data_IF_012513321309
#
_entry.id   IF_012513321309
#
_cell.length_a   1.000
_cell.length_b   1.000
_cell.length_c   1.000
_cell.angle_alpha   90.00
_cell.angle_beta   90.00
_cell.angle_gamma   90.00
#
_symmetry.space_group_name_H-M   'P 1'
#
loop_
_entity.id
_entity.type
_entity.pdbx_description
1 polymer ?
#
# COMPACT_ATOMS: atom_id res chain seq x y z
N UNK A 1 6.43 -0.80 8.44
CA UNK A 1 6.77 -1.11 9.68
C UNK A 1 8.12 -2.55 9.96
N UNK A 2 8.23 -2.53 11.03
CA UNK A 2 9.33 -3.25 11.49
C UNK A 2 8.95 -4.32 12.26
N UNK A 3 9.72 -5.56 11.83
CA UNK A 3 9.09 -6.93 12.25
C UNK A 3 10.88 -7.91 12.87
N UNK A 4 10.46 -8.21 13.77
CA UNK A 4 11.68 -9.08 14.39
C UNK A 4 11.91 -10.24 13.43
N UNK A 5 12.81 -10.70 12.97
CA UNK A 5 13.16 -11.07 12.24
C UNK A 5 14.78 -11.89 12.31
N UNK A 6 15.10 -12.87 12.69
CA UNK A 6 16.29 -13.45 13.26
C UNK A 6 16.97 -13.87 12.12
N UNK A 7 16.64 -14.09 10.93
CA UNK A 7 17.52 -14.06 9.45
C UNK A 7 18.60 -12.77 9.24
N UNK A 8 18.17 -11.73 9.56
CA UNK A 8 18.52 -10.47 9.55
C UNK A 8 19.82 -10.23 10.72
N UNK A 9 21.13 -9.77 10.19
CA UNK A 9 21.80 -9.24 11.07
C UNK A 9 21.73 -8.80 12.18
N UNK A 10 20.77 -7.63 11.61
CA UNK A 10 19.87 -6.45 12.59
C UNK A 10 18.85 -7.22 14.15
N UNK A 11 18.65 -8.45 13.11
CA UNK A 11 17.36 -8.82 13.92
C UNK A 11 15.98 -8.46 13.48
N UNK A 12 16.24 -7.76 12.39
CA UNK A 12 14.39 -7.21 12.15
C UNK A 12 14.88 -6.52 10.84
N UNK A 13 13.62 -6.70 10.67
CA UNK A 13 13.03 -6.64 8.63
C UNK A 13 12.01 -5.48 8.82
N UNK A 14 12.84 -4.15 7.81
CA UNK A 14 12.23 -3.03 7.58
C UNK A 14 11.22 -3.29 6.37
N UNK A 15 9.87 -2.75 6.72
CA UNK A 15 8.72 -2.97 5.48
C UNK A 15 8.00 -1.60 4.97
N UNK A 16 8.30 -0.83 3.82
CA UNK A 16 7.31 -0.06 3.56
C UNK A 16 6.74 -0.42 2.98
N UNK A 17 5.59 0.63 3.50
CA UNK A 17 4.09 0.12 3.06
C UNK A 17 3.38 1.23 2.43
N UNK A 18 2.78 1.11 1.40
CA UNK A 18 2.20 2.49 0.50
C UNK A 18 0.11 1.96 0.93
N UNK A 19 -0.61 2.77 1.54
CA UNK A 19 -1.72 2.36 1.94
C UNK A 19 -3.05 3.21 1.54
N UNK A 20 -3.67 2.80 0.78
CA UNK A 20 -4.91 3.38 0.93
C UNK A 20 -6.37 2.71 1.49
N UNK A 21 -6.94 3.01 2.56
CA UNK A 21 -8.25 2.55 2.70
C UNK A 21 -9.93 3.43 2.74
N UNK A 22 -10.72 2.60 2.35
CA UNK A 22 -11.72 2.93 2.22
C UNK A 22 -12.90 2.33 2.80
N UNK A 23 -14.36 2.97 2.86
CA UNK A 23 -15.46 1.84 2.84
C UNK A 23 -15.84 1.24 1.68
N UNK A 24 -16.06 -0.11 1.92
CA UNK A 24 -16.37 -0.98 0.79
C UNK A 24 -16.96 -0.81 -0.17
N UNK A 25 -17.83 0.30 -0.09
CA UNK A 25 -18.58 0.98 -1.18
C UNK A 25 -18.00 1.16 -2.30
N UNK A 26 -16.42 1.92 -2.17
CA UNK A 26 -15.33 2.41 -2.91
C UNK A 26 -14.34 1.73 -3.42
N UNK A 27 -14.73 0.29 -2.66
CA UNK A 27 -13.89 -0.84 -3.86
C UNK A 27 -13.43 -0.39 -4.92
N UNK A 28 -14.35 -0.38 -5.99
CA UNK A 28 -14.38 -0.01 -7.63
C UNK A 28 -13.24 0.85 -7.62
N UNK A 29 -13.52 2.22 -7.25
CA UNK A 29 -12.16 3.04 -7.27
C UNK A 29 -10.93 2.92 -6.87
N UNK A 30 -10.59 1.63 -5.80
CA UNK A 30 -9.18 1.46 -5.49
C UNK A 30 -8.86 0.22 -6.48
N UNK A 31 -9.86 -0.47 -6.47
CA UNK A 31 -9.45 -1.30 -8.12
C UNK A 31 -9.08 -0.18 -8.81
N UNK A 32 -9.26 0.82 -9.14
CA UNK A 32 -9.05 1.44 -10.32
C UNK A 32 -7.04 2.01 -9.89
N UNK A 33 -6.91 2.32 -8.72
CA UNK A 33 -6.00 2.48 -8.27
C UNK A 33 -4.52 1.60 -8.84
N UNK A 34 -5.06 0.40 -8.33
CA UNK A 34 -4.50 -0.73 -8.64
C UNK A 34 -4.12 -0.99 -10.24
N UNK A 35 -5.18 -0.82 -10.87
CA UNK A 35 -4.77 -1.23 -12.60
C UNK A 35 -3.80 -0.03 -12.91
N UNK A 36 -4.13 1.37 -12.58
CA UNK A 36 -3.83 2.55 -12.94
C UNK A 36 -1.98 2.55 -12.62
N UNK A 37 -1.54 2.34 -11.61
CA UNK A 37 -0.42 2.17 -11.11
C UNK A 37 0.22 0.63 -11.54
N UNK A 38 -0.37 -0.14 -11.80
CA UNK A 38 -0.17 -1.67 -12.29
C UNK A 38 0.79 -2.04 -11.12
N UNK A 39 0.45 -1.93 -9.94
CA UNK A 39 0.74 -2.63 -8.91
C UNK A 39 -0.30 -2.52 -7.70
N UNK A 40 0.39 -3.41 -6.41
CA UNK A 40 -0.73 -3.06 -5.07
C UNK A 40 -1.42 -4.56 -5.19
N UNK A 41 -2.47 -5.03 -4.06
CA UNK A 41 -3.68 -5.53 -4.38
C UNK A 41 -4.56 -4.70 -3.41
N UNK A 42 -5.97 -5.04 -3.62
CA UNK A 42 -6.99 -4.99 -2.60
C UNK A 42 -6.68 -6.01 -1.49
N UNK A 43 -7.02 -5.72 -0.10
CA UNK A 43 -6.52 -6.13 0.68
C UNK A 43 -8.37 -5.82 1.77
N UNK A 44 -8.67 -6.86 2.43
CA UNK A 44 -10.19 -7.14 3.43
C UNK A 44 -9.49 -7.68 4.82
N UNK A 45 -10.16 -7.24 5.81
CA UNK A 45 -9.72 -7.57 7.20
C UNK A 45 -11.27 -8.28 7.99
N UNK A 46 -10.97 -9.61 7.76
CA UNK A 46 -12.34 -10.35 8.45
C UNK A 46 -13.22 -9.68 9.68
N UNK A 47 -12.17 -8.85 10.66
CA UNK A 47 -12.57 -7.56 11.95
C UNK A 47 -13.36 -6.40 11.07
N UNK A 48 -13.02 -5.88 10.08
CA UNK A 48 -13.52 -5.05 9.58
C UNK A 48 -13.84 -4.91 8.58
N UNK A 49 -15.10 -5.88 7.91
CA UNK A 49 -15.97 -6.15 6.62
C UNK A 49 -16.12 -4.69 5.93
N UNK A 50 -16.47 -3.47 6.37
CA UNK A 50 -16.98 -2.45 5.97
C UNK A 50 -15.37 -1.51 5.38
N UNK A 51 -14.60 -2.30 5.52
CA UNK A 51 -13.24 -1.28 5.11
C UNK A 51 -12.77 -1.97 4.02
N UNK A 52 -12.27 -1.39 2.88
CA UNK A 52 -11.23 -2.36 1.75
C UNK A 52 -10.17 -1.69 1.99
N UNK A 53 -9.06 -1.91 1.78
CA UNK A 53 -7.46 -1.41 1.33
C UNK A 53 -6.68 -1.44 0.25
N UNK A 54 -6.45 -0.39 -0.63
CA UNK A 54 -5.38 -1.01 -1.70
C UNK A 54 -3.76 -0.90 -0.99
N UNK A 55 -3.11 -1.80 -1.19
CA UNK A 55 -1.79 -1.90 0.09
C UNK A 55 -0.62 -2.39 -1.63
N UNK A 56 0.21 -1.85 -1.38
CA UNK A 56 1.32 -2.16 -2.32
C UNK A 56 2.90 -2.00 -0.98
N UNK A 57 3.27 -3.45 -0.71
CA UNK A 57 4.49 -3.54 0.25
C UNK A 57 5.69 -3.90 -0.81
N UNK A 58 5.96 -4.02 -1.78
CA UNK A 58 6.99 -4.27 -2.60
C UNK A 58 7.61 -3.26 -2.92
N UNK A 59 8.59 -3.05 -2.13
CA UNK A 59 9.87 -1.85 -2.14
C UNK A 59 9.99 -0.78 -3.61
N UNK A 60 10.64 -1.97 -4.54
CA UNK A 60 10.68 -1.72 -6.44
C UNK A 60 9.53 -1.15 -6.45
N UNK A 61 8.10 -1.33 -6.57
CA UNK A 61 6.88 -1.07 -7.17
C UNK A 61 7.16 0.13 -5.81
N UNK A 62 6.81 0.50 -4.76
CA UNK A 62 7.36 2.16 -3.80
C UNK A 62 7.29 3.37 -4.52
N UNK A 63 8.86 2.62 -4.97
CA UNK A 63 9.87 3.40 -5.43
C UNK A 63 9.87 4.12 -7.08
N UNK A 64 9.38 2.76 -7.65
CA UNK A 64 9.38 3.16 -9.11
C UNK A 64 7.73 3.67 -10.00
N UNK A 65 7.26 3.24 -9.08
CA UNK A 65 5.49 3.52 -9.40
C UNK A 65 5.02 4.79 -8.28
N UNK A 66 4.90 4.40 -7.07
CA UNK A 66 4.26 4.98 -5.72
C UNK A 66 4.76 6.23 -5.21
N UNK A 67 6.10 6.77 -5.28
CA UNK A 67 6.79 7.85 -5.29
C UNK A 67 6.67 8.90 -6.49
N UNK A 68 6.78 8.56 -7.96
CA UNK A 68 6.92 9.08 -8.75
C UNK A 68 5.47 9.95 -8.91
N UNK A 69 4.00 8.95 -8.54
CA UNK A 69 2.57 9.34 -8.85
C UNK A 69 2.87 10.59 -7.66
N UNK A 70 3.00 10.73 -6.42
CA UNK A 70 2.98 11.39 -5.49
C UNK A 70 3.48 12.14 -5.44
N UNK A 71 4.75 12.42 -6.51
CA UNK A 71 5.05 13.94 -6.59
C UNK A 71 4.67 14.81 -7.80
N UNK A 72 4.21 14.35 -8.75
CA UNK A 72 3.16 14.69 -9.64
C UNK A 72 2.20 15.63 -8.82
N UNK A 73 1.20 15.25 -7.32
CA UNK A 73 0.47 15.72 -7.19
C UNK A 73 1.01 16.98 -5.62
N UNK A 74 1.30 17.82 -5.86
CA UNK A 74 1.59 18.32 -4.73
C UNK A 74 0.81 18.71 -3.67
N UNK A 75 1.23 18.21 -2.25
CA UNK A 75 0.34 18.08 -1.14
C UNK A 75 -0.15 19.12 -1.17
N UNK A 76 -1.72 19.25 -1.58
CA UNK A 76 -2.62 20.36 -1.14
C UNK A 76 -2.30 20.50 0.87
N UNK A 77 -1.58 21.75 0.56
CA UNK A 77 -1.54 22.45 1.59
C UNK A 77 -2.86 23.02 2.38
#
# INVERSE_FOLDING_TARGET
KLLKNKIYSSGFNVTLVFSISQHVRDEALLTKFMDYLGCGRIERASTRPDIVNFSVSKFSNIKEKVIPFSKVVPYME
#
